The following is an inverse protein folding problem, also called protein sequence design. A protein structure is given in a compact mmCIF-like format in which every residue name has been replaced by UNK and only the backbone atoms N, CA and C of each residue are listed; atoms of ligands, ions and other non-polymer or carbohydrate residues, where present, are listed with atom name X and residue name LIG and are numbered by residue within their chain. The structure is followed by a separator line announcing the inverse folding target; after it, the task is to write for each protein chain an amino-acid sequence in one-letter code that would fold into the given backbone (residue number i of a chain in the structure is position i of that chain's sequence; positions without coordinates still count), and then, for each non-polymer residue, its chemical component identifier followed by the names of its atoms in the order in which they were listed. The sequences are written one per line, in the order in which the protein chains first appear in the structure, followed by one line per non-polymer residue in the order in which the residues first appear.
data_IF_565795857077
#
_entry.id   IF_565795857077
#
_cell.length_a   1.000
_cell.length_b   1.000
_cell.length_c   1.000
_cell.angle_alpha   90.00
_cell.angle_beta   90.00
_cell.angle_gamma   90.00
#
_symmetry.space_group_name_H-M   'P 1'
#
loop_
_entity.id
_entity.type
_entity.pdbx_description
1 polymer ?
#
# COMPACT_ATOMS: atom_id res chain seq x y z
N UNK A 1 5.27 -1.53 0.17
CA UNK A 1 5.03 -0.84 1.68
C UNK A 1 4.30 -2.14 2.11
N UNK A 2 4.87 -3.43 1.89
CA UNK A 2 4.31 -4.92 2.33
C UNK A 2 2.52 -4.90 3.30
N UNK A 3 1.06 -4.25 2.59
CA UNK A 3 0.04 -3.71 2.32
C UNK A 3 -0.19 -5.03 2.92
N UNK A 4 -0.27 -6.05 2.43
CA UNK A 4 -0.44 -7.33 2.40
C UNK A 4 -0.23 -8.00 4.11
N UNK A 5 0.69 -8.16 4.12
CA UNK A 5 1.06 -8.32 5.86
C UNK A 5 0.46 -7.76 6.81
N UNK A 6 0.20 -6.08 6.80
CA UNK A 6 -0.45 -5.57 7.36
C UNK A 6 -2.08 -6.14 7.67
N UNK A 7 -2.80 -6.32 5.83
CA UNK A 7 -4.02 -7.24 6.08
C UNK A 7 -4.21 -8.09 6.88
N UNK A 8 -3.35 -9.31 6.76
CA UNK A 8 -3.37 -10.59 7.34
C UNK A 8 -3.15 -10.51 8.80
N UNK A 9 -2.49 -9.32 9.54
CA UNK A 9 -2.55 -8.85 11.03
C UNK A 9 -4.13 -8.05 11.28
N UNK A 10 -4.75 -8.01 10.89
CA UNK A 10 -5.85 -7.33 10.35
C UNK A 10 -7.15 -8.09 10.73
N UNK A 11 -6.74 -9.08 9.25
CA UNK A 11 -7.87 -10.22 9.81
C UNK A 11 -7.83 -11.00 10.89
N UNK A 12 -6.82 -11.03 11.02
CA UNK A 12 -6.70 -11.82 12.52
C UNK A 12 -7.35 -11.44 13.72
N UNK A 13 -7.57 -9.96 14.20
CA UNK A 13 -7.38 -9.12 15.22
C UNK A 13 -9.13 -8.41 14.65
N UNK A 14 -9.79 -8.70 13.79
CA UNK A 14 -10.88 -7.84 13.46
C UNK A 14 -12.52 -8.31 13.71
N UNK A 15 -13.29 -8.39 14.10
CA UNK A 15 -14.47 -9.25 14.18
C UNK A 15 -14.83 -9.59 12.48
N UNK A 16 -15.36 -10.82 12.78
CA UNK A 16 -16.10 -11.59 11.31
C UNK A 16 -16.97 -10.10 10.32
N UNK A 17 -18.10 -9.37 10.80
CA UNK A 17 -18.29 -8.14 10.28
C UNK A 17 -17.31 -7.15 9.66
N UNK A 18 -16.24 -6.69 10.29
CA UNK A 18 -15.31 -5.80 9.98
C UNK A 18 -14.44 -6.75 8.30
N UNK A 19 -14.49 -7.83 8.29
CA UNK A 19 -13.44 -8.83 7.62
C UNK A 19 -13.52 -8.36 6.11
N UNK A 20 -15.04 -8.27 6.36
CA UNK A 20 -15.42 -7.98 4.92
C UNK A 20 -14.81 -6.60 4.37
N UNK A 21 -15.54 -5.89 4.96
CA UNK A 21 -15.02 -4.55 4.81
C UNK A 21 -13.57 -4.52 4.38
N UNK A 22 -12.56 -4.90 5.60
CA UNK A 22 -11.24 -4.91 4.90
C UNK A 22 -10.84 -5.56 3.71
N UNK A 23 -11.63 -6.75 3.76
CA UNK A 23 -11.24 -7.59 2.04
C UNK A 23 -11.61 -6.63 0.75
N UNK A 24 -12.69 -5.89 1.12
CA UNK A 24 -13.08 -5.19 -0.05
C UNK A 24 -12.61 -3.84 -0.55
N UNK A 25 -12.05 -3.13 0.54
CA UNK A 25 -11.15 -1.86 0.37
C UNK A 25 -9.85 -2.20 0.87
N UNK A 26 -9.10 -3.23 0.42
CA UNK A 26 -8.02 -3.62 0.22
C UNK A 26 -8.25 -4.32 -1.51
N UNK A 27 -9.18 -4.84 -1.88
CA UNK A 27 -9.02 -5.03 -3.02
C UNK A 27 -9.39 -3.95 -4.14
N UNK A 28 -10.25 -2.91 -3.70
CA UNK A 28 -10.32 -1.71 -4.30
C UNK A 28 -9.07 -1.02 -4.45
N UNK A 29 -8.32 -0.60 -3.29
CA UNK A 29 -7.17 0.55 -3.54
C UNK A 29 -6.09 -0.50 -4.15
N UNK A 30 -6.28 -1.78 -4.70
CA UNK A 30 -4.76 -2.61 -5.04
C UNK A 30 -5.06 -3.00 -6.61
N UNK A 31 -6.46 -3.53 -6.81
CA UNK A 31 -6.88 -4.08 -7.91
C UNK A 31 -6.63 -2.78 -9.44
N UNK A 32 -6.02 -3.23 -10.26
CA UNK A 32 -5.46 -2.43 -11.36
C UNK A 32 -7.31 -2.25 -12.16
N UNK A 33 -7.98 -3.11 -12.42
CA UNK A 33 -9.19 -2.03 -12.84
C UNK A 33 -10.28 -1.65 -11.81
N UNK A 34 -9.66 -1.24 -10.80
CA UNK A 34 -9.90 0.13 -10.00
C UNK A 34 -9.10 0.47 -9.36
N UNK A 35 -8.71 1.91 -8.07
CA UNK A 35 -7.89 2.49 -7.74
C UNK A 35 -6.22 1.84 -8.33
N UNK A 36 -6.30 0.68 -8.16
CA UNK A 36 -4.53 0.16 -8.33
C UNK A 36 -3.37 0.38 -9.21
N UNK A 37 -4.39 0.72 -10.49
CA UNK A 37 -3.50 1.09 -11.53
C UNK A 37 -4.48 3.22 -12.00
N UNK A 38 -5.65 3.19 -11.31
CA UNK A 38 -5.74 4.65 -11.50
C UNK A 38 -5.01 5.75 -10.88
N UNK A 39 -4.37 5.09 -9.75
CA UNK A 39 -4.21 6.03 -8.51
C UNK A 39 -2.11 6.00 -8.62
N UNK A 40 -1.72 6.95 -8.67
CA UNK A 40 -0.08 7.40 -8.79
C UNK A 40 0.17 7.97 -7.54
N UNK A 41 1.23 7.13 -7.22
CA UNK A 41 2.28 8.12 -6.07
C UNK A 41 3.78 8.19 -6.74
N UNK A 42 3.53 9.59 -6.42
CA UNK A 42 4.61 10.48 -7.16
C UNK A 42 5.77 11.05 -5.49
N UNK A 43 6.92 11.02 -5.92
CA UNK A 43 7.95 11.19 -4.33
C UNK A 43 8.95 12.25 -5.26
N UNK A 44 8.79 13.54 -4.77
CA UNK A 44 10.46 14.49 -5.00
C UNK A 44 11.15 14.29 -3.80
N UNK A 45 12.23 14.27 -3.79
CA UNK A 45 13.35 14.13 -2.87
C UNK A 45 14.26 15.80 -3.22
N UNK A 46 15.38 16.00 -2.38
CA UNK A 46 15.85 17.20 -2.30
C UNK A 46 16.87 16.30 -2.92
N UNK A 47 18.26 17.34 -3.73
CA UNK A 47 18.99 16.93 -4.68
C UNK A 47 20.05 16.65 -3.81
N UNK A 48 20.14 16.73 -2.47
CA UNK A 48 21.18 16.51 -1.57
C UNK A 48 21.01 14.84 -0.98
N UNK A 49 20.05 14.02 -1.70
CA UNK A 49 20.11 13.13 -1.12
C UNK A 49 20.12 12.14 -2.34
N UNK A 50 20.56 12.89 -3.47
CA UNK A 50 20.54 12.15 -4.69
C UNK A 50 21.63 10.53 -4.68
N UNK A 51 23.05 11.11 -3.98
CA UNK A 51 23.85 9.99 -3.95
C UNK A 51 23.43 8.57 -3.13
N UNK A 52 22.35 9.02 -1.81
CA UNK A 52 22.03 8.17 -1.06
C UNK A 52 21.02 7.58 -1.15
N UNK A 53 19.74 8.21 -1.94
CA UNK A 53 18.97 7.38 -3.13
C UNK A 53 19.22 6.36 -4.57
N UNK A 54 20.67 6.64 -4.85
CA UNK A 54 21.28 6.16 -5.80
C UNK A 54 21.82 4.61 -5.39
N UNK A 55 22.18 4.86 -4.18
CA UNK A 55 23.00 3.19 -3.39
C UNK A 55 21.75 2.53 -2.64
N UNK A 56 20.76 3.57 -1.91
CA UNK A 56 19.58 2.71 -1.57
C UNK A 56 17.89 3.37 -1.98
N UNK A 57 17.58 2.85 -2.92
CA UNK A 57 16.33 3.38 -3.80
C UNK A 57 15.46 3.06 -2.93
N UNK A 58 14.14 3.69 -3.44
CA UNK A 58 13.01 3.62 -2.35
C UNK A 58 12.06 2.07 -2.34
#
# INVERSE_FOLDING_TARGET
MGIEIRLEQLMQAASVENQNSLKSGYDMLINPEQMGERFKFLAMYPLVLKDFLSRYPP
#
